data_IF_971270581835
#
_entry.id   IF_971270581835
#
_cell.length_a   1.000
_cell.length_b   1.000
_cell.length_c   1.000
_cell.angle_alpha   90.00
_cell.angle_beta   90.00
_cell.angle_gamma   90.00
#
_symmetry.space_group_name_H-M   'P 1'
#
loop_
_entity.id
_entity.type
_entity.pdbx_description
1 polymer ?
#
# COMPACT_ATOMS: atom_id res chain seq x y z
N UNK A 1 0.25 -9.92 -18.53
CA UNK A 1 1.62 -10.01 -17.84
C UNK A 1 2.05 -11.30 -18.33
N UNK A 2 3.39 -11.11 -19.19
CA UNK A 2 4.17 -12.61 -19.47
C UNK A 2 5.43 -13.04 -19.11
N UNK A 3 6.41 -12.22 -18.50
CA UNK A 3 7.61 -13.03 -18.24
C UNK A 3 7.55 -12.27 -16.63
N UNK A 4 7.41 -13.06 -15.94
CA UNK A 4 7.83 -13.16 -14.05
C UNK A 4 9.03 -13.11 -13.84
N UNK A 5 9.81 -12.10 -13.74
CA UNK A 5 11.43 -12.22 -13.02
C UNK A 5 11.32 -12.14 -11.88
N UNK A 6 11.58 -13.01 -10.91
CA UNK A 6 12.06 -13.89 -9.57
C UNK A 6 13.15 -13.34 -9.20
N UNK A 7 13.31 -12.37 -7.96
CA UNK A 7 14.94 -12.59 -6.97
C UNK A 7 14.35 -13.24 -5.73
N UNK A 8 15.52 -13.52 -5.44
CA UNK A 8 15.38 -13.94 -3.99
C UNK A 8 15.93 -12.94 -2.75
N UNK A 9 14.78 -13.09 -2.01
CA UNK A 9 14.69 -12.22 -0.58
C UNK A 9 16.28 -11.82 -0.15
N UNK A 10 17.26 -12.16 -0.11
CA UNK A 10 18.48 -11.84 0.30
C UNK A 10 18.73 -11.07 -0.85
N UNK A 11 18.82 -11.32 -2.02
CA UNK A 11 19.84 -10.16 -3.13
C UNK A 11 19.99 -8.81 -2.75
N UNK A 12 20.89 -8.23 -2.74
CA UNK A 12 21.68 -7.08 -3.14
C UNK A 12 21.93 -6.49 -4.13
N UNK A 13 22.45 -7.12 -5.44
CA UNK A 13 22.84 -7.07 -6.60
C UNK A 13 21.84 -7.43 -7.58
N UNK A 14 21.24 -6.61 -7.74
CA UNK A 14 19.74 -6.68 -8.91
C UNK A 14 20.19 -6.34 -10.25
N UNK A 15 21.25 -6.01 -10.27
CA UNK A 15 21.90 -5.65 -12.19
C UNK A 15 21.65 -6.85 -12.96
N UNK A 16 21.57 -8.70 -12.46
CA UNK A 16 21.72 -9.37 -13.88
C UNK A 16 19.64 -9.19 -14.06
N UNK A 17 18.87 -9.09 -12.95
CA UNK A 17 17.57 -9.27 -13.29
C UNK A 17 17.05 -7.60 -13.53
N UNK A 18 17.87 -6.84 -13.52
CA UNK A 18 17.98 -5.56 -14.70
C UNK A 18 17.77 -5.57 -16.29
N UNK A 19 19.27 -6.37 -16.19
CA UNK A 19 19.59 -6.37 -17.24
C UNK A 19 18.40 -7.83 -18.22
N UNK A 20 17.80 -8.46 -17.63
CA UNK A 20 17.32 -9.32 -18.02
C UNK A 20 16.03 -8.57 -17.71
N UNK A 21 15.29 -7.43 -17.34
CA UNK A 21 13.94 -7.11 -17.44
C UNK A 21 14.21 -6.29 -18.86
N UNK A 22 15.42 -5.54 -19.44
CA UNK A 22 15.29 -4.58 -19.88
C UNK A 22 15.47 -4.98 -21.07
N UNK A 23 15.84 -6.22 -21.46
CA UNK A 23 16.32 -7.29 -23.00
C UNK A 23 14.71 -7.99 -23.06
N UNK A 24 13.22 -7.70 -22.07
CA UNK A 24 12.45 -7.66 -22.07
C UNK A 24 11.60 -6.97 -23.68
N UNK A 25 12.22 -5.55 -23.88
CA UNK A 25 10.99 -4.46 -24.25
C UNK A 25 10.04 -4.73 -24.01
N UNK A 26 9.77 -4.54 -22.55
CA UNK A 26 8.32 -4.70 -21.92
C UNK A 26 7.90 -2.72 -22.00
N UNK A 27 6.67 -2.33 -22.40
CA UNK A 27 6.34 -1.08 -22.23
C UNK A 27 6.51 -0.58 -20.55
N UNK A 28 5.78 -1.43 -20.21
CA UNK A 28 6.09 -1.21 -18.28
C UNK A 28 6.44 -2.29 -17.82
N UNK A 29 7.14 -2.05 -16.21
CA UNK A 29 7.46 -3.18 -15.29
C UNK A 29 6.51 -2.39 -13.90
N UNK A 30 5.86 -3.09 -13.19
CA UNK A 30 5.30 -3.33 -12.12
C UNK A 30 6.65 -4.52 -11.02
N UNK A 31 6.56 -3.63 -10.53
CA UNK A 31 8.06 -4.15 -9.23
C UNK A 31 6.88 -3.98 -7.47
N UNK A 32 7.16 -5.44 -7.48
CA UNK A 32 6.71 -5.99 -5.79
C UNK A 32 7.98 -6.11 -5.26
N UNK A 33 8.61 -4.92 -4.98
CA UNK A 33 9.72 -5.26 -3.32
C UNK A 33 9.34 -4.95 -2.58
N UNK A 34 9.91 -5.27 -1.44
CA UNK A 34 10.20 -4.88 -0.12
C UNK A 34 11.42 -4.86 0.82
N UNK A 35 11.72 -4.19 1.82
CA UNK A 35 12.81 -4.29 2.55
C UNK A 35 13.71 -3.52 2.14
N UNK A 36 14.70 -3.63 3.27
CA UNK A 36 16.10 -2.90 3.26
C UNK A 36 17.03 -3.08 2.12
N UNK A 37 16.52 -4.30 1.17
CA UNK A 37 17.44 -3.80 -0.06
C UNK A 37 16.93 -3.33 -1.47
N UNK A 38 15.64 -2.63 -1.08
CA UNK A 38 15.00 -2.11 -1.96
C UNK A 38 16.14 -0.64 -2.33
N UNK A 39 16.52 -0.49 -1.57
CA UNK A 39 17.99 1.11 -1.74
C UNK A 39 18.14 0.08 -3.11
N UNK A 40 18.87 -0.79 -3.01
CA UNK A 40 19.93 -1.21 -3.85
C UNK A 40 19.36 -1.23 -5.22
N UNK A 41 18.12 -2.13 -5.36
CA UNK A 41 17.27 -2.27 -6.42
C UNK A 41 17.16 -0.80 -7.05
N UNK A 42 16.43 -0.14 -6.90
CA UNK A 42 16.42 1.66 -6.75
C UNK A 42 17.09 2.28 -7.59
N UNK A 43 18.16 2.10 -6.98
CA UNK A 43 19.59 2.90 -7.17
C UNK A 43 20.01 1.76 -8.73
N UNK A 44 20.04 0.63 -8.34
CA UNK A 44 20.46 0.15 -9.98
C UNK A 44 19.77 0.58 -10.76
N UNK A 45 18.57 0.25 -10.79
CA UNK A 45 17.40 0.64 -12.08
C UNK A 45 17.49 2.38 -12.62
N UNK A 46 17.99 2.75 -11.52
CA UNK A 46 18.41 4.12 -11.78
C UNK A 46 19.45 4.47 -12.63
N UNK A 47 20.76 3.88 -12.15
CA UNK A 47 21.81 3.38 -12.80
C UNK A 47 22.26 2.75 -13.96
N UNK A 48 21.08 2.03 -14.26
CA UNK A 48 21.07 1.33 -15.74
C UNK A 48 19.83 2.18 -16.44
N UNK A 49 19.68 3.05 -16.36
CA UNK A 49 18.45 3.97 -16.86
C UNK A 49 17.09 3.24 -17.02
N UNK A 50 16.63 2.18 -16.37
CA UNK A 50 15.29 1.33 -16.47
C UNK A 50 13.87 2.53 -17.00
N UNK A 51 13.96 3.66 -16.28
CA UNK A 51 12.67 4.50 -16.66
C UNK A 51 12.57 5.08 -18.11
N UNK A 52 14.26 4.98 -19.01
CA UNK A 52 14.59 5.69 -20.17
C UNK A 52 13.90 5.01 -21.13
N UNK A 53 13.50 3.43 -20.65
CA UNK A 53 13.27 2.46 -21.87
C UNK A 53 11.84 1.74 -21.58
N UNK A 54 11.17 1.97 -20.05
CA UNK A 54 9.96 1.83 -19.55
C UNK A 54 9.23 2.20 -18.72
N UNK A 55 7.74 2.42 -18.50
CA UNK A 55 7.09 3.33 -17.24
C UNK A 55 7.55 2.17 -15.87
N UNK A 56 7.85 2.83 -15.24
CA UNK A 56 8.05 1.55 -13.71
C UNK A 56 6.47 2.17 -12.65
N UNK A 57 6.39 1.56 -12.45
CA UNK A 57 4.98 0.92 -11.58
C UNK A 57 5.39 0.56 -10.19
N UNK A 58 5.27 0.78 -9.18
CA UNK A 58 5.62 0.40 -8.22
C UNK A 58 4.88 0.78 -6.46
N UNK A 59 4.48 -0.02 -5.98
CA UNK A 59 3.82 0.65 -4.56
C UNK A 59 5.21 1.44 -3.66
N UNK A 60 4.67 2.86 -2.84
CA UNK A 60 5.34 3.88 -2.74
C UNK A 60 5.64 2.95 -1.26
N UNK A 61 6.66 3.63 -0.44
CA UNK A 61 7.24 3.38 0.56
C UNK A 61 6.80 4.18 2.01
N UNK A 62 7.63 4.21 2.73
CA UNK A 62 7.46 4.93 4.37
C UNK A 62 7.99 6.22 3.67
N UNK A 63 7.43 7.28 4.53
CA UNK A 63 8.03 8.86 4.02
C UNK A 63 9.19 9.03 3.99
N UNK A 64 9.64 8.28 5.41
CA UNK A 64 11.15 8.19 5.33
C UNK A 64 12.14 7.16 4.32
N UNK A 65 11.60 6.60 4.34
CA UNK A 65 12.56 5.80 3.23
C UNK A 65 12.47 6.30 1.62
N UNK A 66 11.38 6.82 1.07
CA UNK A 66 10.86 7.40 0.16
C UNK A 66 12.04 9.09 0.29
N UNK A 67 12.08 9.52 1.14
CA UNK A 67 13.12 10.66 1.40
C UNK A 67 14.80 9.85 0.88
N UNK A 68 14.86 9.15 1.92
CA UNK A 68 16.41 8.76 2.08
C UNK A 68 16.95 7.90 1.12
N UNK A 69 16.08 7.70 0.16
CA UNK A 69 16.54 6.68 -0.56
C UNK A 69 16.57 8.18 -2.36
N UNK A 70 15.98 9.09 -1.93
CA UNK A 70 15.85 9.82 -3.40
C UNK A 70 15.04 9.12 -4.37
N UNK A 71 13.77 8.42 -3.78
CA UNK A 71 13.00 7.61 -4.98
C UNK A 71 11.75 8.64 -5.41
N UNK A 72 11.58 9.99 -4.84
CA UNK A 72 10.82 11.14 -5.05
C UNK A 72 11.45 11.46 -6.56
N UNK A 73 11.19 10.70 -7.94
CA UNK A 73 11.62 11.11 -8.65
C UNK A 73 10.24 11.77 -9.46
N UNK A 74 10.35 13.37 -9.89
CA UNK A 74 9.00 14.14 -10.40
C UNK A 74 8.09 13.24 -11.70
N UNK A 75 7.09 12.76 -11.63
CA UNK A 75 6.04 12.15 -12.79
C UNK A 75 6.60 10.35 -12.62
N UNK A 76 6.81 9.98 -11.60
CA UNK A 76 6.93 8.44 -11.44
C UNK A 76 5.47 8.06 -10.59
N UNK A 77 4.91 6.99 -11.02
CA UNK A 77 3.42 6.72 -10.89
C UNK A 77 2.90 5.66 -9.89
N UNK A 78 2.16 5.53 -9.11
CA UNK A 78 2.25 4.09 -8.29
C UNK A 78 1.36 4.20 -7.43
N UNK A 79 1.31 3.45 -6.29
CA UNK A 79 0.20 2.81 -5.51
C UNK A 79 0.66 3.58 -4.05
N UNK A 80 0.48 3.90 -3.54
CA UNK A 80 0.29 4.05 -1.79
C UNK A 80 -0.91 3.74 -0.95
N UNK A 81 -0.63 3.29 0.07
CA UNK A 81 -1.60 2.60 1.10
C UNK A 81 -2.98 3.37 1.73
N UNK A 82 -1.91 4.64 2.25
CA UNK A 82 -2.12 5.86 2.67
C UNK A 82 -0.98 7.03 2.23
N UNK A 83 -1.40 7.86 2.00
CA UNK A 83 -0.80 9.32 2.62
C UNK A 83 -1.83 10.36 3.13
N UNK A 84 -0.72 10.82 3.99
CA UNK A 84 -1.92 12.04 5.22
C UNK A 84 -2.63 12.92 4.62
N UNK A 85 -2.30 13.51 3.30
CA UNK A 85 -3.08 14.32 2.68
C UNK A 85 -3.95 13.94 1.47
N UNK A 86 -4.13 12.52 1.52
CA UNK A 86 -5.14 11.99 0.62
C UNK A 86 -6.46 11.67 0.79
N UNK A 87 -6.99 11.46 1.71
CA UNK A 87 -8.07 10.92 2.19
C UNK A 87 -8.61 12.16 3.35
N UNK A 88 -10.34 12.58 2.66
CA UNK A 88 -10.87 13.94 2.63
C UNK A 88 -11.84 13.70 3.76
N UNK A 89 -11.70 13.02 5.22
CA UNK A 89 -12.50 12.88 6.23
C UNK A 89 -12.21 13.16 7.28
N UNK A 90 -13.18 13.60 8.46
CA UNK A 90 -13.40 14.38 9.61
C UNK A 90 -12.07 13.49 10.50
N UNK A 91 -11.84 11.68 10.23
CA UNK A 91 -11.50 10.88 11.00
C UNK A 91 -9.90 11.09 10.72
N UNK A 92 -10.16 11.69 9.61
CA UNK A 92 -7.98 11.86 9.29
C UNK A 92 -7.72 12.91 9.70
N UNK A 93 -8.30 13.98 9.78
CA UNK A 93 -8.33 15.40 9.95
C UNK A 93 -8.03 14.88 11.41
N UNK A 94 -8.70 14.28 12.31
CA UNK A 94 -8.08 14.06 13.86
C UNK A 94 -6.93 13.52 13.87
N UNK A 95 -6.48 12.18 12.89
CA UNK A 95 -5.44 11.56 13.02
C UNK A 95 -4.17 12.46 12.60
N UNK A 96 -4.36 12.86 11.85
CA UNK A 96 -3.22 14.09 11.33
C UNK A 96 -2.27 14.95 12.47
N UNK A 97 -3.96 16.19 13.35
CA UNK A 97 -3.10 16.81 13.72
C UNK A 97 -3.41 16.35 15.24
N UNK A 98 -3.73 15.18 15.69
CA UNK A 98 -3.46 14.04 16.57
C UNK A 98 -2.01 13.66 16.96
N UNK A 99 -1.61 13.25 15.76
CA UNK A 99 -0.36 12.57 15.47
C UNK A 99 0.81 13.48 15.60
N UNK A 100 0.47 14.62 14.55
CA UNK A 100 1.43 15.81 14.57
C UNK A 100 1.63 16.19 15.97
N UNK A 101 0.64 16.60 17.22
CA UNK A 101 0.82 17.20 18.52
C UNK A 101 1.41 15.88 18.60
N UNK A 102 1.02 14.86 18.95
CA UNK A 102 2.01 13.86 19.88
C UNK A 102 3.50 13.33 19.36
N UNK A 103 3.97 13.55 17.94
CA UNK A 103 5.17 13.48 16.96
C UNK A 103 6.04 14.43 16.87
N UNK A 104 5.97 15.22 18.07
CA UNK A 104 6.54 16.77 17.05
C UNK A 104 6.43 17.55 15.67
N UNK A 105 5.49 17.45 15.46
CA UNK A 105 5.08 17.83 13.75
C UNK A 105 5.15 16.83 12.84
N UNK A 106 5.76 15.62 13.28
CA UNK A 106 5.51 14.87 12.18
C UNK A 106 4.19 13.70 11.74
N UNK A 107 4.09 14.12 10.84
CA UNK A 107 2.80 13.80 10.09
C UNK A 107 2.23 12.00 10.10
N UNK A 108 1.03 11.27 9.80
CA UNK A 108 1.42 9.84 9.99
C UNK A 108 1.66 9.14 9.17
N UNK A 109 2.39 8.34 8.96
CA UNK A 109 3.24 7.64 7.51
C UNK A 109 1.86 6.46 7.22
N UNK A 110 2.58 5.63 5.74
CA UNK A 110 1.08 4.57 5.33
C UNK A 110 0.96 4.07 6.25
N UNK A 111 1.44 3.03 7.60
CA UNK A 111 1.09 2.17 7.98
C UNK A 111 0.59 2.90 9.46
N UNK A 112 0.56 3.88 9.85
CA UNK A 112 -0.39 4.51 10.98
C UNK A 112 -1.39 4.37 10.57
N UNK A 113 -1.80 4.58 9.79
CA UNK A 113 -3.70 4.49 9.67
C UNK A 113 -4.16 3.45 9.58
N UNK A 114 -3.30 2.20 9.02
CA UNK A 114 -4.16 0.90 9.15
C UNK A 114 -3.88 0.56 11.08
N UNK A 115 -3.06 1.17 11.37
CA UNK A 115 -2.54 0.59 13.02
C UNK A 115 -4.05 1.46 13.69
N UNK A 116 -4.41 2.63 13.18
CA UNK A 116 -5.52 3.29 13.99
C UNK A 116 -6.59 3.12 13.45
N UNK A 117 -7.39 2.41 11.92
CA UNK A 117 -8.13 1.75 12.20
C UNK A 117 -8.35 0.48 12.44
N UNK A 118 -7.26 -0.20 12.55
CA UNK A 118 -7.40 -1.55 13.40
C UNK A 118 -7.74 -1.51 14.69
N UNK A 119 -7.44 -0.45 15.99
CA UNK A 119 -7.63 0.26 16.81
C UNK A 119 -9.01 0.61 16.72
N UNK A 120 -10.08 0.97 15.79
CA UNK A 120 -10.92 1.25 16.32
C UNK A 120 -12.44 0.05 15.96
N UNK A 121 -11.47 -0.68 15.08
CA UNK A 121 -12.53 -1.89 14.86
C UNK A 121 -12.39 -2.85 15.85
N UNK A 122 -11.53 -3.24 16.89
CA UNK A 122 -11.12 -3.68 17.66
C UNK A 122 -11.76 -3.06 19.21
N UNK A 123 -11.73 -1.39 19.36
CA UNK A 123 -12.66 -1.20 20.17
C UNK A 123 -14.27 -1.13 20.02
N UNK A 124 -14.61 -1.72 18.69
CA UNK A 124 -15.81 -1.70 18.27
C UNK A 124 -16.60 -3.11 18.76
N UNK A 125 -15.71 -3.80 18.56
CA UNK A 125 -15.77 -5.09 18.58
C UNK A 125 -15.82 -5.34 19.82
N UNK A 126 -14.60 -4.56 21.02
CA UNK A 126 -14.92 -4.71 22.63
C UNK A 126 -16.02 -4.29 23.30
N UNK A 127 -16.95 -3.35 22.35
CA UNK A 127 -18.33 -2.66 23.34
C UNK A 127 -19.50 -3.31 22.82
N UNK A 128 -19.32 -3.71 21.37
CA UNK A 128 -20.45 -5.09 21.24
C UNK A 128 -20.38 -6.33 21.98
N UNK A 129 -19.40 -6.96 22.23
CA UNK A 129 -19.26 -7.99 23.00
C UNK A 129 -19.42 -7.69 24.73
N UNK A 130 -19.66 -6.98 24.75
CA UNK A 130 -19.71 -6.24 26.49
C UNK A 130 -18.36 -5.78 26.72
N UNK A 131 -17.14 -6.05 26.36
CA UNK A 131 -15.94 -5.87 26.89
C UNK A 131 -15.00 -7.16 26.88
N UNK A 132 -15.66 -8.51 26.32
CA UNK A 132 -14.90 -9.84 26.14
C UNK A 132 -13.80 -9.63 25.13
N UNK A 133 -12.67 -10.20 25.91
CA UNK A 133 -11.69 -10.19 24.98
C UNK A 133 -11.32 -11.83 24.55
N UNK A 134 -12.41 -12.68 24.20
CA UNK A 134 -12.21 -13.75 23.71
C UNK A 134 -12.37 -14.20 22.22
N UNK A 135 -11.34 -14.52 21.64
CA UNK A 135 -11.68 -15.08 19.85
C UNK A 135 -13.03 -15.27 20.25
N UNK A 136 -13.60 -16.33 19.89
CA UNK A 136 -15.16 -17.06 19.68
C UNK A 136 -16.20 -16.29 19.99
N UNK A 137 -15.68 -14.69 20.76
CA UNK A 137 -17.06 -13.62 20.83
C UNK A 137 -16.18 -12.36 19.57
N UNK A 138 -15.13 -11.85 19.28
CA UNK A 138 -14.45 -11.23 18.62
C UNK A 138 -14.61 -11.20 17.19
N UNK A 139 -14.66 -12.60 16.80
CA UNK A 139 -14.44 -12.78 15.51
C UNK A 139 -15.78 -12.55 14.77
N UNK A 140 -16.68 -13.23 15.42
CA UNK A 140 -17.98 -12.46 14.79
C UNK A 140 -18.58 -11.28 14.85
N UNK A 141 -18.16 -10.61 15.87
CA UNK A 141 -18.32 -9.11 16.23
C UNK A 141 -17.90 -8.20 15.23
N UNK A 142 -16.42 -8.86 14.45
CA UNK A 142 -15.68 -8.08 13.49
C UNK A 142 -15.85 -8.50 12.13
N UNK A 143 -16.53 -9.75 12.22
CA UNK A 143 -17.43 -10.20 10.64
C UNK A 143 -18.52 -9.21 10.49
N UNK A 144 -17.92 -8.59 8.89
CA UNK A 144 -19.02 -7.54 8.42
C UNK A 144 -19.29 -6.19 9.46
N UNK A 145 -18.45 -6.34 10.51
CA UNK A 145 -18.17 -4.47 10.93
C UNK A 145 -18.14 -3.22 9.53
N UNK A 146 -18.89 -2.62 10.18
CA UNK A 146 -18.49 -1.43 8.95
C UNK A 146 -18.34 -0.43 9.84
N UNK A 147 -17.51 0.51 10.03
CA UNK A 147 -17.35 1.86 10.47
C UNK A 147 -16.30 2.99 9.62
N UNK A 148 -16.76 4.32 10.06
CA UNK A 148 -16.06 5.46 9.71
C UNK A 148 -14.65 5.46 10.33
N UNK A 149 -13.15 5.46 9.36
CA UNK A 149 -11.83 5.53 9.76
C UNK A 149 -11.55 6.78 8.58
N UNK A 150 -10.09 6.73 8.39
CA UNK A 150 -9.39 8.05 8.05
C UNK A 150 -9.62 7.99 6.85
N UNK A 151 -9.58 6.62 6.14
CA UNK A 151 -9.99 6.18 4.38
C UNK A 151 -11.38 6.47 4.21
N UNK A 152 -12.55 6.69 4.79
CA UNK A 152 -13.79 6.65 4.80
C UNK A 152 -14.27 5.64 5.48
N UNK A 153 -15.64 4.73 4.78
CA UNK A 153 -16.19 3.84 5.28
C UNK A 153 -15.11 2.54 5.09
N UNK A 154 -15.19 1.75 6.37
CA UNK A 154 -14.35 0.53 6.47
C UNK A 154 -15.15 -0.53 6.63
N UNK A 155 -14.87 -1.92 5.60
CA UNK A 155 -15.65 -3.13 6.12
C UNK A 155 -15.13 -4.50 5.64
N UNK A 156 -15.18 -4.79 6.83
CA UNK A 156 -14.54 -5.91 7.32
C UNK A 156 -15.40 -7.63 6.81
N UNK A 157 -14.58 -7.61 5.63
CA UNK A 157 -15.65 -8.76 4.50
C UNK A 157 -15.13 -10.07 6.01
N UNK A 158 -16.56 -10.31 5.45
CA UNK A 158 -16.96 -11.68 6.53
C UNK A 158 -16.09 -13.40 6.21
N UNK A 159 -15.93 -13.44 4.74
CA UNK A 159 -15.52 -14.76 4.11
C UNK A 159 -13.96 -14.70 4.30
N UNK A 160 -12.88 -13.75 4.43
CA UNK A 160 -11.99 -13.66 4.64
C UNK A 160 -11.16 -12.79 5.17
N UNK A 161 -11.93 -12.44 6.07
CA UNK A 161 -11.44 -11.01 7.07
C UNK A 161 -10.64 -9.49 6.44
N UNK A 162 -10.68 -9.85 5.37
CA UNK A 162 -10.23 -8.78 4.76
C UNK A 162 -10.94 -7.10 4.93
N UNK A 163 -9.98 -6.55 5.22
CA UNK A 163 -10.44 -4.71 5.61
C UNK A 163 -10.92 -4.23 3.98
N UNK A 164 -11.68 -3.91 3.79
CA UNK A 164 -12.10 -3.30 3.03
C UNK A 164 -12.56 -1.69 2.89
N UNK A 165 -11.28 -0.91 1.99
CA UNK A 165 -10.48 0.48 2.13
C UNK A 165 -10.35 1.02 0.39
N UNK A 166 -10.72 2.30 0.08
CA UNK A 166 -9.76 3.08 -0.39
C UNK A 166 -8.71 2.39 -0.76
N UNK A 167 -8.00 2.78 -1.83
CA UNK A 167 -6.77 2.85 -2.51
C UNK A 167 -6.36 3.61 -3.32
N UNK A 168 -5.11 4.04 -3.06
CA UNK A 168 -4.52 5.37 -3.89
C UNK A 168 -3.70 5.40 -5.51
N UNK A 169 -3.81 5.63 -6.30
CA UNK A 169 -2.63 5.95 -7.44
C UNK A 169 -2.41 7.11 -7.76
N UNK A 170 -0.97 7.48 -7.30
CA UNK A 170 -0.50 8.85 -7.22
C UNK A 170 0.85 8.66 -8.04
N UNK A 171 1.07 10.12 -8.46
CA UNK A 171 1.85 10.68 -9.30
C UNK A 171 2.64 11.17 -8.41
N UNK A 172 4.15 11.23 -8.43
CA UNK A 172 4.97 11.70 -7.31
C UNK A 172 5.62 13.63 -8.26
N UNK A 173 5.04 15.15 -7.40
CA UNK A 173 5.54 15.82 -7.44
C UNK A 173 6.31 16.74 -6.99
N UNK A 174 6.59 17.78 -7.28
CA UNK A 174 8.03 18.59 -6.40
C UNK A 174 6.65 18.98 -4.98
N UNK A 175 7.52 18.94 -3.94
CA UNK A 175 7.27 18.23 -2.51
C UNK A 175 6.87 20.46 -2.50
N UNK A 176 5.61 20.09 -1.51
CA UNK A 176 5.15 20.89 -1.08
C UNK A 176 5.90 21.80 0.15
N UNK A 177 6.96 23.01 0.09
CA UNK A 177 7.96 22.97 1.63
C UNK A 177 7.27 23.51 2.51
N UNK A 178 5.90 24.00 2.56
CA UNK A 178 5.54 24.07 3.71
C UNK A 178 4.52 22.67 4.47
N UNK A 179 3.93 21.68 3.57
CA UNK A 179 3.71 20.53 4.13
C UNK A 179 4.94 19.53 4.45
N UNK A 180 5.37 18.82 5.26
CA UNK A 180 6.24 17.95 5.60
C UNK A 180 5.96 16.62 4.73
N UNK A 181 6.59 16.25 3.91
CA UNK A 181 6.39 14.83 2.78
C UNK A 181 5.07 14.99 2.00
N UNK A 182 4.69 16.14 1.75
CA UNK A 182 3.60 16.34 0.63
C UNK A 182 4.16 16.47 -0.75
N UNK A 183 4.38 15.11 -1.73
CA UNK A 183 4.95 14.94 -2.97
C UNK A 183 3.83 14.30 -3.46
N UNK A 184 2.59 14.08 -3.59
CA UNK A 184 1.58 13.23 -3.76
C UNK A 184 0.63 14.16 -4.60
N UNK A 185 0.54 14.03 -6.15
CA UNK A 185 -1.04 14.33 -6.71
C UNK A 185 -1.34 13.21 -6.75
N UNK A 186 -3.01 13.08 -6.14
CA UNK A 186 -3.63 12.07 -6.57
C UNK A 186 -4.27 11.87 -8.24
N UNK A 187 -4.09 10.89 -8.83
CA UNK A 187 -4.26 10.34 -9.98
C UNK A 187 -5.57 9.73 -10.12
N UNK A 188 -5.70 9.24 -9.12
CA UNK A 188 -7.20 7.96 -8.66
C UNK A 188 -7.43 7.21 -7.45
N UNK A 189 -8.82 7.28 -6.75
CA UNK A 189 -9.28 6.40 -5.88
C UNK A 189 -9.07 4.93 -6.12
N UNK A 190 -9.05 4.14 -5.95
CA UNK A 190 -9.34 3.20 -6.03
C UNK A 190 -10.23 2.69 -5.34
N UNK A 191 -12.03 2.00 -5.02
CA UNK A 191 -12.96 2.33 -4.30
C UNK A 191 -12.98 0.44 -4.06
N UNK A 192 -13.22 0.39 -2.47
CA UNK A 192 -13.81 -1.38 -2.48
C UNK A 192 -14.40 -2.15 -2.85
N UNK A 193 -15.52 -1.66 -4.34
CA UNK A 193 -16.29 -2.12 -5.03
C UNK A 193 -15.56 -2.73 -6.25
N UNK A 194 -14.44 -2.25 -6.11
CA UNK A 194 -13.80 -2.48 -7.60
C UNK A 194 -12.63 -3.93 -7.43
N UNK A 195 -13.00 -3.80 -5.78
CA UNK A 195 -12.11 -5.45 -5.46
C UNK A 195 -12.70 -6.50 -5.36
N UNK A 196 -12.29 -7.68 -6.66
CA UNK A 196 -12.66 -8.40 -6.69
C UNK A 196 -12.37 -9.65 -5.71
N UNK A 197 -13.19 -10.64 -5.32
CA UNK A 197 -12.90 -11.73 -4.47
C UNK A 197 -11.52 -12.29 -4.78
N UNK A 198 -10.43 -12.66 -3.53
CA UNK A 198 -9.13 -13.34 -3.61
C UNK A 198 -9.63 -14.67 -4.56
N UNK A 199 -8.69 -14.89 -5.82
CA UNK A 199 -9.05 -15.92 -6.23
C UNK A 199 -7.54 -16.76 -5.53
N UNK A 200 -7.84 -18.19 -5.34
CA UNK A 200 -6.81 -19.30 -4.61
C UNK A 200 -5.68 -19.50 -6.26
N UNK A 201 -4.47 -19.31 -5.90
CA UNK A 201 -3.64 -19.71 -6.33
C UNK A 201 -3.04 -20.81 -6.26
N UNK A 202 -3.32 -22.28 -6.66
CA UNK A 202 -3.12 -23.70 -5.98
C UNK A 202 -1.27 -22.85 -6.17
N UNK A 203 -0.55 -24.09 -5.46
CA UNK A 203 0.69 -24.26 -5.03
C UNK A 203 1.59 -23.92 -6.67
N UNK A 204 0.93 -24.73 -7.33
CA UNK A 204 2.01 -24.47 -8.94
C UNK A 204 1.88 -22.68 -9.39
N UNK A 205 1.00 -22.03 -8.91
CA UNK A 205 1.19 -20.54 -8.84
C UNK A 205 0.62 -20.47 -10.43
N UNK A 206 0.13 -21.20 -11.16
CA UNK A 206 -0.67 -21.11 -12.62
C UNK A 206 -1.56 -20.32 -12.81
N UNK A 207 -2.28 -19.42 -13.23
CA UNK A 207 -3.59 -18.60 -13.58
C UNK A 207 -4.22 -19.27 -14.71
N UNK A 208 -4.05 -20.25 -15.04
CA UNK A 208 -4.92 -21.25 -15.64
C UNK A 208 -5.44 -22.35 -14.16
N UNK A 209 -5.45 -22.65 -13.46
CA UNK A 209 -5.91 -23.28 -11.97
C UNK A 209 -6.52 -22.10 -11.12
N UNK A 210 -7.11 -21.15 -11.03
CA UNK A 210 -7.10 -20.07 -9.98
C UNK A 210 -8.87 -20.33 -9.49
N UNK A 211 -9.25 -20.81 -8.28
CA UNK A 211 -10.37 -21.14 -7.91
C UNK A 211 -10.76 -19.35 -7.53
N UNK A 212 -11.43 -18.51 -7.69
CA UNK A 212 -12.14 -17.32 -7.16
C UNK A 212 -13.27 -17.86 -6.48
N UNK A 213 -13.42 -17.26 -4.98
CA UNK A 213 -14.63 -17.38 -4.34
C UNK A 213 -15.58 -16.46 -4.83
N UNK A 214 -16.66 -17.38 -4.69
CA UNK A 214 -18.17 -16.54 -5.32
C UNK A 214 -18.33 -17.19 -6.90
N UNK A 215 -17.31 -17.84 -7.11
CA UNK A 215 -17.64 -18.87 -8.70
C UNK A 215 -17.95 -20.30 -8.84
#
# INVERSE_FOLDING_TARGET
MRDTILVGADTTDFTPAITELLDTGADFVIITWAGASGVNLFQQMADLGVSDEMGVLTGFNSNDIQDALGLNREGDQGFVVYHYTLPDTEVNDWLVETHQERYAGDPPDLFTECGFASAQALVAALEATEGSTDAEDLIPALEGLAFEGPKGTYFIRPEDHQALVPMYVVELTDAEPEQPFAYYTLLAEVLPDAYELPCFAPAERSSDSVTCLGQ
#
